data_IF_249736693175
#
_entry.id   IF_249736693175
#
_cell.length_a   1.000
_cell.length_b   1.000
_cell.length_c   1.000
_cell.angle_alpha   90.00
_cell.angle_beta   90.00
_cell.angle_gamma   90.00
#
_symmetry.space_group_name_H-M   'P 1'
#
loop_
_entity.id
_entity.type
_entity.pdbx_description
1 polymer ?
#
# COMPACT_ATOMS: atom_id res chain seq x y z
N UNK A 1 0.32 1.91 -6.21
CA UNK A 1 1.14 1.94 -4.97
C UNK A 1 0.13 2.29 -3.73
N UNK A 2 0.16 1.53 -3.33
CA UNK A 2 -0.57 1.44 -1.75
C UNK A 2 0.20 2.19 -1.03
N UNK A 3 -0.31 2.51 0.14
CA UNK A 3 0.55 3.12 1.65
C UNK A 3 0.50 1.63 2.38
N UNK A 4 1.84 1.93 3.11
CA UNK A 4 1.64 0.27 4.66
C UNK A 4 0.40 0.42 4.84
N UNK A 5 -0.24 1.88 5.58
CA UNK A 5 -1.60 2.05 6.29
C UNK A 5 -2.51 1.56 5.84
N UNK A 6 -2.83 1.37 4.76
CA UNK A 6 -3.84 0.83 3.46
C UNK A 6 -4.13 0.13 3.67
N UNK A 7 -3.06 -0.82 3.00
CA UNK A 7 -2.38 -2.24 3.24
C UNK A 7 -2.91 -2.92 4.26
N UNK A 8 -2.18 -2.76 5.73
CA UNK A 8 -2.62 -2.86 6.77
C UNK A 8 -3.89 -3.26 6.94
N UNK A 9 -4.58 -2.02 6.66
CA UNK A 9 -6.17 -1.72 7.29
C UNK A 9 -6.92 -2.18 5.96
N UNK A 10 -6.52 -2.70 4.98
CA UNK A 10 -7.40 -3.90 4.10
C UNK A 10 -7.22 -5.90 4.32
N UNK A 11 -6.04 -5.73 4.55
CA UNK A 11 -5.71 -6.99 5.01
C UNK A 11 -6.49 -6.87 6.96
N UNK A 12 -6.95 -6.55 7.35
CA UNK A 12 -6.79 -6.80 8.87
C UNK A 12 -8.73 -6.06 9.40
N UNK A 13 -9.18 -5.34 8.41
CA UNK A 13 -10.72 -5.25 8.16
C UNK A 13 -11.18 -4.99 7.29
N UNK A 14 -12.72 -4.68 7.56
CA UNK A 14 -13.63 -4.46 6.55
C UNK A 14 -13.76 -3.48 5.73
N UNK A 15 -14.43 -3.16 4.67
CA UNK A 15 -14.68 -1.95 4.24
C UNK A 15 -13.63 -1.29 2.77
N UNK A 16 -13.62 -0.14 2.93
CA UNK A 16 -13.03 1.00 1.19
C UNK A 16 -11.24 -0.10 1.64
N UNK A 17 -10.69 -0.02 2.22
CA UNK A 17 -9.60 -0.36 2.10
C UNK A 17 -9.52 -1.54 1.76
N UNK A 18 -10.44 -2.66 2.04
CA UNK A 18 -10.62 -4.33 1.73
C UNK A 18 -10.59 -4.35 -0.25
N UNK A 19 -12.25 -3.50 0.01
CA UNK A 19 -12.38 -3.29 -1.63
C UNK A 19 -11.29 -2.77 -2.49
N UNK A 20 -10.08 -2.11 -2.11
CA UNK A 20 -9.32 -1.25 -2.43
C UNK A 20 -8.44 -2.35 -3.35
N UNK A 21 -8.25 -3.52 -2.01
CA UNK A 21 -7.34 -4.52 -2.13
C UNK A 21 -7.80 -5.85 -3.45
N UNK A 22 -9.13 -6.00 -3.43
CA UNK A 22 -9.23 -6.11 -4.04
C UNK A 22 -9.38 -6.16 -5.60
N UNK A 23 -9.89 -4.92 -5.61
CA UNK A 23 -9.84 -4.02 -6.85
C UNK A 23 -8.44 -4.36 -7.66
N UNK A 24 -7.24 -3.80 -6.77
CA UNK A 24 -5.97 -3.45 -7.09
C UNK A 24 -5.38 -5.05 -7.45
N UNK A 25 -5.72 -6.12 -6.62
CA UNK A 25 -5.77 -7.50 -7.27
C UNK A 25 -6.42 -8.07 -8.46
N UNK A 26 -7.46 -7.39 -9.03
CA UNK A 26 -8.04 -7.70 -10.15
C UNK A 26 -7.43 -7.70 -11.99
N UNK A 27 -7.99 -8.11 -12.52
CA UNK A 27 -6.91 -8.25 -13.81
C UNK A 27 -6.74 -6.63 -14.71
N UNK A 28 -6.18 -6.50 -15.28
CA UNK A 28 -5.62 -5.24 -15.34
C UNK A 28 -5.48 -4.21 -14.37
N UNK A 29 -5.17 -4.31 -13.29
CA UNK A 29 -4.97 -3.53 -12.35
C UNK A 29 -3.55 -4.18 -11.58
N UNK A 30 -2.42 -3.75 -11.05
CA UNK A 30 -1.30 -3.99 -10.27
C UNK A 30 -1.12 -3.33 -9.22
N UNK A 31 -1.03 -3.99 -7.80
CA UNK A 31 -0.66 -3.28 -6.88
C UNK A 31 0.66 -3.29 -7.09
N UNK A 32 2.08 -2.30 -6.38
CA UNK A 32 3.37 -2.60 -6.31
C UNK A 32 3.89 -2.59 -4.91
N UNK A 33 5.08 -2.84 -4.56
CA UNK A 33 5.54 -2.83 -3.16
C UNK A 33 7.24 -3.28 -3.59
N UNK A 34 8.08 -3.36 -2.55
CA UNK A 34 9.47 -3.51 -2.67
C UNK A 34 9.55 -4.64 -1.36
N UNK A 35 10.94 -5.44 -1.24
CA UNK A 35 10.90 -5.76 -0.46
C UNK A 35 10.73 -5.17 1.36
N UNK A 36 11.65 -4.37 0.93
CA UNK A 36 11.78 -3.14 2.04
C UNK A 36 10.46 -2.97 2.61
N UNK A 37 9.56 -2.18 1.73
CA UNK A 37 8.12 -2.53 2.38
C UNK A 37 7.49 -3.54 3.08
N UNK A 38 7.79 -4.66 2.12
CA UNK A 38 7.21 -5.65 3.13
C UNK A 38 7.63 -6.26 4.55
N UNK A 39 9.15 -6.01 4.20
CA UNK A 39 9.97 -6.11 6.01
C UNK A 39 9.28 -5.37 6.67
N UNK A 40 8.85 -3.82 6.24
CA UNK A 40 8.51 -2.89 7.26
C UNK A 40 6.90 -3.11 7.28
N UNK A 41 6.14 -4.14 6.37
CA UNK A 41 4.73 -4.55 6.61
C UNK A 41 4.48 -5.60 8.12
N UNK A 42 5.50 -6.38 7.75
CA UNK A 42 5.39 -7.47 8.42
C UNK A 42 5.83 -6.97 10.17
N UNK A 43 6.32 -5.74 10.24
CA UNK A 43 7.19 -5.28 11.44
C UNK A 43 6.04 -4.48 12.14
N UNK A 44 4.81 -4.02 11.00
CA UNK A 44 4.23 -3.04 11.33
C UNK A 44 2.79 -4.21 12.12
N UNK A 45 2.27 -5.42 10.98
CA UNK A 45 1.63 -6.13 11.51
C UNK A 45 1.98 -6.90 13.16
N UNK A 46 3.20 -7.32 13.05
CA UNK A 46 4.15 -7.66 14.40
C UNK A 46 3.70 -7.34 15.87
N UNK A 47 3.37 -6.08 15.45
CA UNK A 47 2.84 -5.12 16.90
C UNK A 47 1.63 -5.91 17.94
N UNK A 48 1.46 -5.89 19.01
CA UNK A 48 0.44 -6.74 19.89
C UNK A 48 -1.01 -6.58 19.62
N UNK A 49 -1.59 -5.61 19.09
CA UNK A 49 -2.83 -5.45 18.60
C UNK A 49 -3.53 -5.66 17.51
N UNK A 50 -2.26 -5.56 16.43
CA UNK A 50 -2.48 -5.97 14.98
C UNK A 50 -2.51 -7.37 14.75
N UNK A 51 -1.42 -8.31 15.56
CA UNK A 51 -0.76 -9.75 15.75
C UNK A 51 -2.37 -10.65 16.20
N UNK A 52 -2.38 -9.88 17.01
CA UNK A 52 -3.85 -10.21 18.22
C UNK A 52 -5.21 -10.38 16.99
N UNK A 53 -5.24 -9.46 15.95
CA UNK A 53 -6.66 -8.76 15.00
C UNK A 53 -6.13 -10.33 13.92
N UNK A 54 -4.67 -10.34 13.66
CA UNK A 54 -4.28 -11.89 12.44
C UNK A 54 -4.86 -12.59 12.82
N UNK A 55 -4.46 -12.63 14.19
CA UNK A 55 -4.68 -14.30 14.77
C UNK A 55 -6.21 -14.69 14.90
N UNK A 56 -7.18 -13.65 15.12
CA UNK A 56 -8.65 -13.87 15.28
C UNK A 56 -8.96 -13.91 13.50
N UNK A 57 -8.43 -13.61 12.86
CA UNK A 57 -8.81 -13.94 11.39
C UNK A 57 -8.25 -15.11 10.82
N UNK A 58 -7.57 -15.88 11.56
CA UNK A 58 -6.96 -17.31 11.53
C UNK A 58 -5.73 -16.89 10.45
N UNK A 59 -4.65 -15.55 10.13
CA UNK A 59 -3.87 -15.54 9.91
C UNK A 59 -2.33 -15.14 10.84
N UNK A 60 -1.25 -14.99 10.62
CA UNK A 60 -0.27 -14.82 10.97
C UNK A 60 0.26 -13.60 9.96
N UNK A 61 1.09 -12.37 11.31
CA UNK A 61 1.71 -11.69 10.16
C UNK A 61 2.42 -12.19 8.81
N UNK A 62 3.06 -13.10 9.21
CA UNK A 62 3.84 -13.70 7.48
C UNK A 62 3.12 -14.35 6.61
N UNK A 63 2.00 -14.75 6.91
CA UNK A 63 0.87 -15.65 6.41
C UNK A 63 0.22 -14.19 5.26
N UNK A 64 0.01 -12.83 5.92
CA UNK A 64 -0.66 -11.68 5.05
C UNK A 64 0.78 -11.37 4.53
N UNK A 65 1.84 -11.15 5.06
CA UNK A 65 2.72 -10.31 3.99
C UNK A 65 2.91 -11.60 2.60
N UNK A 66 3.08 -12.91 3.36
CA UNK A 66 2.87 -13.40 1.97
C UNK A 66 1.97 -13.46 0.81
N UNK A 67 0.88 -13.51 1.50
CA UNK A 67 -0.66 -13.08 0.70
C UNK A 67 -0.65 -11.87 -0.31
N UNK A 68 -0.25 -10.89 0.51
CA UNK A 68 -0.09 -9.53 0.21
C UNK A 68 1.06 -9.67 -1.44
N UNK A 69 2.66 -10.14 -0.89
CA UNK A 69 3.04 -10.14 -1.95
C UNK A 69 3.13 -10.89 -2.74
N UNK A 70 2.39 -12.03 -3.11
CA UNK A 70 1.53 -12.97 -4.11
C UNK A 70 0.71 -11.93 -5.09
N UNK A 71 -0.21 -11.18 -4.23
CA UNK A 71 -0.93 -10.25 -5.22
C UNK A 71 -0.36 -9.27 -5.70
N UNK A 72 1.06 -8.97 -5.84
CA UNK A 72 1.48 -7.69 -5.87
C UNK A 72 2.77 -7.87 -6.91
N UNK A 73 3.17 -7.05 -7.28
CA UNK A 73 4.16 -6.87 -8.29
C UNK A 73 5.33 -6.40 -7.17
N UNK A 74 6.22 -7.18 -7.24
CA UNK A 74 7.35 -6.53 -6.16
C UNK A 74 8.55 -6.27 -7.23
N UNK A 75 8.86 -4.93 -6.71
CA UNK A 75 10.17 -4.65 -7.44
C UNK A 75 11.08 -3.80 -6.28
N UNK A 76 12.16 -3.57 -7.12
CA UNK A 76 13.54 -2.82 -6.48
C UNK A 76 13.34 -1.54 -6.46
N UNK A 77 13.34 -0.82 -5.56
CA UNK A 77 13.47 0.78 -5.71
C UNK A 77 13.96 1.23 -5.22
N UNK A 78 15.34 1.94 -5.94
CA UNK A 78 16.66 3.16 -5.38
C UNK A 78 15.98 4.42 -4.58
N UNK A 79 16.44 4.17 -3.30
CA UNK A 79 16.19 6.03 -2.80
C UNK A 79 15.90 6.86 -3.49
N UNK A 80 15.10 7.86 -3.34
CA UNK A 80 14.65 8.91 -4.20
C UNK A 80 15.50 10.28 -3.23
N UNK A 81 16.06 11.39 -3.75
CA UNK A 81 16.34 12.65 -2.93
C UNK A 81 14.75 12.39 -1.83
N UNK A 82 15.25 12.94 -0.38
CA UNK A 82 14.20 13.18 0.41
C UNK A 82 13.40 14.57 0.22
N UNK A 83 12.09 14.02 0.30
CA UNK A 83 10.97 14.63 -0.65
C UNK A 83 9.78 15.22 0.38
N UNK A 84 9.61 14.03 1.20
CA UNK A 84 8.74 14.26 2.36
C UNK A 84 9.44 14.27 4.12
N UNK A 85 8.70 14.77 4.85
CA UNK A 85 9.12 14.94 6.20
C UNK A 85 9.42 13.54 6.72
N UNK A 86 8.22 12.26 6.51
CA UNK A 86 8.60 11.29 6.87
C UNK A 86 9.49 10.07 5.68
N UNK A 87 10.90 9.49 6.15
CA UNK A 87 11.57 8.73 5.21
C UNK A 87 10.90 7.30 4.51
N UNK A 88 9.34 7.03 5.44
CA UNK A 88 8.82 6.25 4.95
C UNK A 88 8.01 5.97 4.11
N UNK A 89 7.29 7.61 3.82
CA UNK A 89 6.48 8.06 2.40
C UNK A 89 7.86 8.13 1.07
N UNK A 90 8.84 8.83 1.81
CA UNK A 90 9.77 8.47 0.30
C UNK A 90 10.09 7.19 -0.09
N UNK A 91 9.60 6.14 0.68
CA UNK A 91 10.14 4.87 0.26
C UNK A 91 8.85 4.52 -0.47
N UNK A 92 7.93 5.11 -0.31
CA UNK A 92 6.08 4.75 -1.00
C UNK A 92 6.60 5.27 -2.20
N UNK A 93 7.02 6.69 -2.70
CA UNK A 93 7.16 7.49 -3.95
C UNK A 93 8.11 6.71 -4.31
N UNK A 94 8.93 6.38 -4.02
CA UNK A 94 10.33 5.65 -4.43
C UNK A 94 9.84 4.54 -5.48
N UNK A 95 8.98 3.51 -4.77
CA UNK A 95 8.40 2.23 -5.04
C UNK A 95 7.35 2.73 -6.92
N UNK A 96 6.57 3.85 -6.47
CA UNK A 96 5.79 4.63 -7.12
C UNK A 96 6.20 4.89 -8.41
N UNK A 97 7.31 5.64 -8.54
CA UNK A 97 8.00 6.02 -9.41
C UNK A 97 9.07 5.13 -10.41
N UNK A 98 9.27 3.89 -9.28
CA UNK A 98 10.41 2.74 -9.96
C UNK A 98 9.39 1.83 -10.73
N UNK A 99 8.29 1.56 -10.29
CA UNK A 99 6.96 0.84 -10.99
C UNK A 99 6.71 1.63 -11.81
N UNK A 100 6.23 2.56 -11.95
CA UNK A 100 5.48 3.27 -13.22
C UNK A 100 3.97 3.59 -12.57
N UNK A 101 3.96 4.33 -11.43
CA UNK A 101 2.53 3.74 -11.15
C UNK A 101 1.90 4.91 -11.24
N UNK A 102 0.25 4.90 -11.67
CA UNK A 102 -0.56 6.04 -12.10
C UNK A 102 -1.28 6.75 -10.39
N UNK A 103 -1.04 5.85 -9.88
CA UNK A 103 -1.92 6.21 -8.41
C UNK A 103 -1.06 5.62 -7.30
N UNK A 104 -0.84 6.76 -6.49
CA UNK A 104 -0.60 6.54 -5.15
C UNK A 104 -1.65 6.81 -4.14
N UNK A 105 -2.36 5.43 -3.04
CA UNK A 105 -3.11 5.48 -2.11
C UNK A 105 -2.94 5.90 -1.24
N UNK A 106 -3.16 7.04 -0.61
CA UNK A 106 -2.68 6.97 1.18
C UNK A 106 -4.07 7.58 1.82
N UNK A 107 -3.83 7.87 2.96
CA UNK A 107 -5.03 8.10 3.67
C UNK A 107 -4.06 9.08 4.83
N UNK A 108 -2.84 9.10 4.51
CA UNK A 108 -2.02 10.45 5.22
C UNK A 108 -2.29 12.02 4.05
N UNK A 109 -2.90 12.71 5.47
CA UNK A 109 -2.97 14.29 4.72
C UNK A 109 -2.19 14.82 4.14
N UNK A 110 -0.17 14.42 4.70
CA UNK A 110 0.75 15.51 4.54
C UNK A 110 1.21 14.98 2.53
N UNK A 111 0.73 13.62 2.50
CA UNK A 111 1.09 13.16 1.00
C UNK A 111 -0.02 13.85 0.51
N UNK A 112 -1.57 13.86 0.58
CA UNK A 112 -2.42 13.97 -0.16
C UNK A 112 -2.37 15.43 -0.60
N UNK A 113 -1.82 16.15 0.28
CA UNK A 113 -1.27 17.67 0.08
C UNK A 113 -0.41 17.96 -1.57
N UNK A 114 0.18 17.44 -1.57
CA UNK A 114 1.31 16.98 -2.86
C UNK A 114 0.86 16.63 -4.43
N UNK A 115 -0.57 16.03 -4.03
CA UNK A 115 -1.44 16.37 -5.15
C UNK A 115 -0.95 14.98 -6.24
N UNK A 116 0.50 15.42 -6.99
CA UNK A 116 0.57 14.55 -7.85
C UNK A 116 2.39 14.42 -7.28
N UNK A 117 3.04 13.01 -7.44
CA UNK A 117 4.50 13.16 -7.27
C UNK A 117 5.54 11.67 -8.19
N UNK A 118 6.01 11.73 -8.43
CA UNK A 118 6.73 11.02 -9.46
C UNK A 118 6.11 10.81 -10.85
N UNK A 119 5.27 10.97 -11.31
CA UNK A 119 4.15 10.97 -12.11
C UNK A 119 3.05 10.14 -12.02
N UNK A 120 2.74 10.06 -10.71
CA UNK A 120 1.32 9.27 -9.80
C UNK A 120 0.63 10.31 -9.19
N UNK A 121 -0.38 10.03 -9.48
CA UNK A 121 -2.02 11.06 -8.61
C UNK A 121 -1.79 10.66 -7.44
N UNK A 122 -1.54 11.22 -6.35
CA UNK A 122 -1.73 11.19 -4.95
C UNK A 122 -3.26 11.26 -4.85
N UNK A 123 -4.09 10.34 -4.25
CA UNK A 123 -5.24 10.22 -4.13
C UNK A 123 -5.76 9.34 -2.61
N UNK A 124 -7.23 10.05 -2.33
CA UNK A 124 -7.61 9.05 -1.13
C UNK A 124 -8.00 7.49 -1.73
N UNK A 125 -8.44 6.69 -0.24
CA UNK A 125 -8.84 5.53 -0.97
C UNK A 125 -10.30 5.57 -1.17
N UNK A 126 -11.07 6.09 -1.09
CA UNK A 126 -12.33 6.70 -1.36
C UNK A 126 -12.25 6.91 -3.11
N UNK A 127 -11.28 7.95 -3.52
CA UNK A 127 -11.01 8.25 -4.81
C UNK A 127 -10.65 6.96 -5.69
N UNK A 128 -9.24 6.38 -5.27
CA UNK A 128 -8.72 4.89 -5.74
C UNK A 128 -9.82 4.14 -6.08
N UNK A 129 -11.29 3.82 -5.31
CA UNK A 129 -12.07 3.05 -5.66
C UNK A 129 -12.71 3.26 -6.76
N UNK A 130 -13.17 4.29 -6.42
CA UNK A 130 -13.85 5.35 -7.99
C UNK A 130 -13.48 5.25 -9.01
N UNK A 131 -12.10 5.28 -9.26
CA UNK A 131 -11.11 5.53 -10.31
C UNK A 131 -11.23 4.00 -10.84
N UNK A 132 -10.71 3.26 -9.85
CA UNK A 132 -10.42 1.34 -10.33
C UNK A 132 -12.36 0.79 -10.43
N UNK A 133 -13.08 0.68 -9.94
CA UNK A 133 -14.08 0.19 -9.98
C UNK A 133 -15.40 1.03 -11.22
N UNK A 134 -15.01 1.96 -11.79
CA UNK A 134 -15.67 2.81 -12.81
C UNK A 134 -15.19 2.65 -14.37
N UNK A 135 -16.05 1.28 -14.79
CA UNK A 135 -16.11 1.48 -16.43
C UNK A 135 -17.63 1.33 -15.78
#
# INVERSE_FOLDING_TARGET
MLDSNVVVSGLLWSGPPRTLLALAAAPGNAALTSPQLLAELERVLGRSHLRERAARLGWTPADLVAAFARATRVLEAPPIPPTCRDRDDDMVLAVAAAGGAELVVTGDADLLVLGEACGARIVTVAEAIRRLGGG
#
